data_IF_756439778105
#
_entry.id   IF_756439778105
#
_cell.length_a   1.000
_cell.length_b   1.000
_cell.length_c   1.000
_cell.angle_alpha   90.00
_cell.angle_beta   90.00
_cell.angle_gamma   90.00
#
_symmetry.space_group_name_H-M   'P 1'
#
loop_
_entity.id
_entity.type
_entity.pdbx_description
1 polymer ?
#
# COMPACT_ATOMS: atom_id res chain seq x y z
N UNK A 1 -18.32 9.04 0.11
CA UNK A 1 -17.18 9.58 -0.75
C UNK A 1 -18.10 9.32 -1.81
N UNK A 2 -17.66 10.50 -3.35
CA UNK A 2 -18.32 10.79 -4.46
C UNK A 2 -18.61 9.62 -5.36
N UNK A 3 -17.28 8.64 -5.11
CA UNK A 3 -17.14 7.21 -5.86
C UNK A 3 -18.07 6.17 -5.69
N UNK A 4 -18.24 6.15 -4.11
CA UNK A 4 -19.13 5.44 -3.68
C UNK A 4 -20.63 5.79 -4.16
N UNK A 5 -21.14 6.77 -4.10
CA UNK A 5 -22.65 7.39 -4.64
C UNK A 5 -22.37 7.02 -6.03
N UNK A 6 -21.37 7.53 -6.72
CA UNK A 6 -21.44 6.87 -8.18
C UNK A 6 -21.64 5.49 -8.82
N UNK A 7 -21.33 4.33 -7.47
CA UNK A 7 -21.24 3.35 -7.74
C UNK A 7 -19.42 2.65 -8.34
N UNK A 8 -18.60 3.29 -8.32
CA UNK A 8 -17.44 3.50 -8.78
C UNK A 8 -16.36 2.49 -7.75
N UNK A 9 -16.53 1.51 -8.09
CA UNK A 9 -15.46 0.31 -7.28
C UNK A 9 -14.08 1.06 -7.30
N UNK A 10 -13.57 1.27 -5.82
CA UNK A 10 -12.64 1.72 -4.89
C UNK A 10 -12.32 1.65 -3.93
N UNK A 11 -10.87 1.25 -4.07
CA UNK A 11 -10.00 1.19 -2.74
C UNK A 11 -9.31 2.12 -2.17
N UNK A 12 -9.06 2.24 -1.02
CA UNK A 12 -8.10 3.34 -0.09
C UNK A 12 -7.53 2.62 0.66
N UNK A 13 -6.53 2.21 0.86
CA UNK A 13 -5.90 1.36 1.72
C UNK A 13 -5.39 2.20 3.04
N UNK A 14 -5.71 1.62 4.25
CA UNK A 14 -5.47 3.04 5.53
C UNK A 14 -4.92 1.86 6.10
N UNK A 15 -4.07 2.98 6.96
CA UNK A 15 -3.51 2.70 8.35
C UNK A 15 -3.86 3.06 9.61
N UNK A 16 -3.53 2.74 10.86
CA UNK A 16 -4.06 3.59 11.95
C UNK A 16 -2.84 4.44 12.24
N UNK A 17 -3.12 5.72 12.58
CA UNK A 17 -2.41 6.73 13.19
C UNK A 17 -2.72 6.81 14.70
N UNK A 18 -1.99 6.81 15.36
CA UNK A 18 -2.02 7.12 16.78
C UNK A 18 -1.24 8.25 17.15
N UNK A 19 -2.25 9.61 17.96
CA UNK A 19 -1.94 10.68 18.14
C UNK A 19 -2.02 10.99 19.78
N UNK A 20 -0.99 11.52 20.91
CA UNK A 20 -0.97 11.67 21.79
C UNK A 20 -1.39 13.01 22.19
N UNK A 21 -2.55 13.39 22.37
CA UNK A 21 -3.12 14.65 22.87
C UNK A 21 -3.95 15.11 23.98
N UNK A 22 -3.26 15.78 25.13
CA UNK A 22 -3.92 15.90 26.39
C UNK A 22 -3.91 15.44 27.14
N UNK A 23 -2.50 13.96 26.96
CA UNK A 23 -2.69 12.81 27.70
C UNK A 23 -3.56 11.66 27.19
N UNK A 24 -4.56 11.88 26.43
CA UNK A 24 -5.47 10.96 25.51
C UNK A 24 -4.88 10.68 24.40
N UNK A 25 -5.05 9.62 23.95
CA UNK A 25 -4.84 8.78 23.14
C UNK A 25 -6.17 8.60 21.94
N UNK A 26 -5.81 9.12 20.85
CA UNK A 26 -6.41 8.81 19.82
C UNK A 26 -5.89 8.35 18.14
N UNK A 27 -6.63 7.37 18.04
CA UNK A 27 -6.38 6.39 16.98
C UNK A 27 -7.55 7.24 16.07
N UNK A 28 -6.60 7.18 14.49
CA UNK A 28 -7.92 7.38 13.37
C UNK A 28 -7.07 7.05 12.15
N UNK A 29 -7.87 6.30 11.17
CA UNK A 29 -7.52 5.88 10.18
C UNK A 29 -6.76 7.36 8.95
N UNK A 30 -5.86 6.74 8.74
CA UNK A 30 -5.41 7.93 7.49
C UNK A 30 -5.00 6.75 6.35
N UNK A 31 -4.32 7.41 4.71
CA UNK A 31 -4.34 6.71 3.35
C UNK A 31 -2.86 6.19 3.83
N UNK A 32 -2.53 4.94 3.24
CA UNK A 32 -1.24 4.54 3.11
C UNK A 32 -0.87 5.26 2.42
N UNK A 33 -1.29 5.84 1.01
CA UNK A 33 -0.09 6.26 -0.17
C UNK A 33 -0.90 7.98 0.27
N UNK A 34 -1.06 8.62 0.70
CA UNK A 34 -1.52 10.15 0.76
C UNK A 34 -1.40 9.91 -1.13
N UNK A 35 -2.59 11.27 -1.51
CA UNK A 35 -2.86 11.17 -2.55
C UNK A 35 -3.38 10.24 -3.84
N UNK A 36 -3.63 9.06 -3.61
CA UNK A 36 -4.39 8.27 -4.41
C UNK A 36 -5.27 7.76 -3.53
N UNK A 37 -6.29 7.12 -5.01
CA UNK A 37 -7.16 6.10 -4.61
C UNK A 37 -7.16 4.91 -5.68
N UNK A 38 -7.50 3.95 -5.56
CA UNK A 38 -7.14 2.79 -6.61
C UNK A 38 -8.66 2.43 -6.97
N UNK A 39 -8.96 2.24 -8.44
CA UNK A 39 -10.10 2.92 -8.88
C UNK A 39 -10.27 1.03 -9.69
N UNK A 40 -11.31 0.10 -9.97
CA UNK A 40 -11.58 -0.13 -11.19
C UNK A 40 -12.56 -0.06 -11.81
N UNK A 41 -12.52 0.58 -12.93
CA UNK A 41 -13.73 1.31 -13.82
C UNK A 41 -13.19 0.83 -15.23
N UNK A 42 -14.64 0.59 -16.58
CA UNK A 42 -14.97 0.33 -17.74
C UNK A 42 -14.14 2.01 -17.73
N UNK A 43 -13.11 1.99 -19.20
CA UNK A 43 -12.97 3.14 -19.90
C UNK A 43 -14.09 4.48 -20.24
N UNK A 44 -14.67 3.86 -20.19
CA UNK A 44 -16.49 4.62 -20.63
C UNK A 44 -16.91 5.47 -19.17
N UNK A 45 -16.29 4.83 -18.06
CA UNK A 45 -16.78 5.89 -16.79
C UNK A 45 -16.06 7.10 -16.49
N UNK A 46 -14.82 6.86 -17.22
CA UNK A 46 -13.79 7.87 -17.01
C UNK A 46 -14.81 9.85 -16.49
N UNK A 47 -14.81 10.02 -16.99
CA UNK A 47 -15.77 11.27 -16.90
C UNK A 47 -17.04 11.16 -15.61
N UNK A 48 -17.45 9.90 -14.98
CA UNK A 48 -17.87 10.15 -13.80
C UNK A 48 -17.18 10.64 -12.69
N UNK A 49 -15.70 10.19 -12.59
CA UNK A 49 -14.62 10.24 -12.19
C UNK A 49 -13.95 11.77 -12.26
N UNK A 50 -13.56 12.65 -13.45
CA UNK A 50 -13.65 13.56 -13.38
C UNK A 50 -13.91 14.44 -13.12
N UNK A 51 -15.94 14.16 -12.64
CA UNK A 51 -16.86 15.20 -12.77
C UNK A 51 -16.59 15.33 -11.03
N UNK A 52 -16.00 14.62 -10.36
CA UNK A 52 -15.59 15.26 -8.71
C UNK A 52 -14.65 16.17 -9.38
N UNK A 53 -14.48 16.81 -8.55
CA UNK A 53 -13.23 18.49 -8.28
C UNK A 53 -12.20 18.03 -7.52
N UNK A 54 -12.65 16.83 -6.86
CA UNK A 54 -11.40 16.20 -5.94
C UNK A 54 -10.37 15.01 -6.60
N UNK A 55 -10.77 15.09 -8.14
CA UNK A 55 -9.84 14.08 -8.94
C UNK A 55 -9.03 14.80 -9.93
N UNK A 56 -7.84 15.10 -9.67
CA UNK A 56 -6.61 15.82 -10.78
C UNK A 56 -6.55 15.17 -11.81
N UNK A 57 -6.29 13.90 -11.74
CA UNK A 57 -5.83 12.77 -12.86
C UNK A 57 -6.23 11.62 -12.35
N UNK A 58 -6.40 10.76 -13.73
CA UNK A 58 -6.29 9.24 -13.81
C UNK A 58 -5.63 8.68 -14.30
N UNK A 59 -4.46 7.60 -13.33
CA UNK A 59 -3.27 7.01 -14.26
C UNK A 59 -3.13 5.62 -14.63
N UNK A 60 -3.46 5.60 -15.94
CA UNK A 60 -3.45 4.07 -16.49
C UNK A 60 -2.31 3.13 -16.08
N UNK A 61 -2.61 1.86 -15.51
CA UNK A 61 -1.41 0.98 -15.33
C UNK A 61 -1.93 -0.09 -15.81
N UNK A 62 -0.09 0.30 -16.97
CA UNK A 62 0.05 -0.97 -18.25
C UNK A 62 0.18 -2.39 -17.89
N UNK A 63 0.55 -2.43 -16.09
CA UNK A 63 0.88 -3.50 -15.56
C UNK A 63 -0.50 -4.30 -14.97
N UNK A 64 -1.34 -4.69 -15.17
CA UNK A 64 -2.78 -4.53 -14.28
C UNK A 64 -2.55 -6.26 -13.67
N UNK A 65 -1.81 -7.09 -13.88
CA UNK A 65 -1.41 -8.05 -12.98
C UNK A 65 -0.28 -7.97 -11.66
N UNK A 66 0.39 -7.42 -12.38
CA UNK A 66 1.55 -7.02 -11.53
C UNK A 66 1.13 -6.06 -10.60
N UNK A 67 0.78 -4.97 -11.01
CA UNK A 67 0.07 -4.03 -9.80
C UNK A 67 -1.22 -4.47 -9.02
N UNK A 68 -1.68 -5.72 -9.60
CA UNK A 68 -3.00 -6.30 -8.63
C UNK A 68 -1.98 -7.29 -7.57
N UNK A 69 -1.62 -7.88 -7.81
CA UNK A 69 -0.67 -8.71 -7.09
C UNK A 69 -0.06 -7.76 -5.99
N UNK A 70 0.58 -6.92 -6.44
CA UNK A 70 1.57 -6.08 -5.38
C UNK A 70 0.04 -5.42 -4.52
N UNK A 71 -0.44 -4.91 -4.97
CA UNK A 71 -1.62 -4.51 -3.78
C UNK A 71 -2.31 -5.17 -3.19
N UNK A 72 -2.87 -6.35 -3.94
CA UNK A 72 -3.11 -7.55 -2.95
C UNK A 72 -1.96 -8.24 -1.66
N UNK A 73 -0.83 -7.72 -1.76
CA UNK A 73 -0.05 -8.41 -0.82
C UNK A 73 0.09 -7.49 0.45
N UNK A 74 -0.21 -6.49 0.08
CA UNK A 74 -0.13 -4.95 0.93
C UNK A 74 -1.70 -5.08 1.42
N UNK A 75 -2.65 -5.37 1.16
CA UNK A 75 -3.66 -5.39 1.96
C UNK A 75 -3.69 -6.89 2.86
N UNK A 76 -3.53 -7.83 2.30
CA UNK A 76 -2.79 -9.10 3.09
C UNK A 76 -2.26 -8.33 4.65
N UNK A 77 -1.29 -7.82 4.60
CA UNK A 77 -0.35 -7.14 5.31
C UNK A 77 -1.31 -6.38 6.14
N UNK A 78 -2.06 -5.24 5.45
CA UNK A 78 -2.86 -4.55 6.40
C UNK A 78 -4.03 -5.60 7.31
N UNK A 79 -4.43 -6.45 6.74
CA UNK A 79 -5.82 -7.55 7.49
C UNK A 79 -4.60 -8.52 8.59
N UNK A 80 -3.26 -8.71 8.55
CA UNK A 80 -2.96 -9.94 9.13
C UNK A 80 -2.33 -8.19 10.77
N UNK A 81 -2.86 -7.44 10.53
CA UNK A 81 -2.81 -6.74 11.63
C UNK A 81 -1.19 -6.16 11.74
N UNK A 82 -0.27 -6.32 11.11
CA UNK A 82 0.98 -5.51 10.59
C UNK A 82 0.82 -3.96 10.75
N UNK A 83 1.74 -3.94 11.26
CA UNK A 83 1.67 -1.60 11.33
C UNK A 83 2.91 -1.30 10.04
N UNK A 84 2.18 -0.68 9.16
CA UNK A 84 2.88 -0.20 7.97
C UNK A 84 2.84 1.41 7.65
N UNK A 85 3.76 1.67 7.34
CA UNK A 85 4.25 3.07 7.36
C UNK A 85 4.84 3.63 5.83
N UNK A 86 4.56 4.46 5.30
CA UNK A 86 4.77 4.62 3.75
C UNK A 86 6.59 4.82 3.73
N UNK A 87 6.94 4.21 2.41
CA UNK A 87 8.21 4.52 2.17
C UNK A 87 8.15 5.14 0.74
N UNK A 88 8.28 6.55 1.00
CA UNK A 88 7.69 7.04 -0.48
C UNK A 88 8.75 6.95 -1.91
N UNK A 89 10.04 6.42 -1.29
CA UNK A 89 10.52 6.02 -3.00
C UNK A 89 11.15 5.00 -2.86
N UNK A 90 11.28 3.98 -4.01
CA UNK A 90 11.60 2.85 -4.19
C UNK A 90 13.75 3.04 -4.36
N UNK A 91 14.30 2.28 -3.64
CA UNK A 91 15.68 2.07 -4.34
C UNK A 91 16.57 0.96 -4.42
N UNK A 92 17.23 0.64 -4.42
CA UNK A 92 18.46 -0.67 -5.14
C UNK A 92 18.19 -1.44 -4.04
N UNK A 93 17.34 -2.65 -4.05
CA UNK A 93 17.10 -3.80 -2.62
C UNK A 93 17.54 -5.24 -2.77
N UNK A 94 17.34 -5.87 -2.35
CA UNK A 94 17.55 -7.63 -2.56
C UNK A 94 16.20 -8.11 -2.14
N UNK A 95 15.91 -8.76 -3.00
CA UNK A 95 14.16 -9.71 -3.14
C UNK A 95 14.56 -10.65 -1.79
N UNK A 96 13.72 -10.53 -1.48
CA UNK A 96 13.44 -11.64 0.08
C UNK A 96 12.13 -12.56 0.11
N UNK A 97 11.76 -13.28 0.26
CA UNK A 97 10.71 -14.44 0.50
C UNK A 97 10.40 -14.44 1.96
N UNK A 98 9.18 -13.99 2.49
CA UNK A 98 8.40 -14.16 4.10
C UNK A 98 8.56 -15.50 3.87
N UNK A 99 9.21 -16.38 5.03
CA UNK A 99 9.43 -17.69 5.48
C UNK A 99 8.16 -18.15 6.32
N UNK A 100 7.87 -17.62 7.36
CA UNK A 100 6.82 -17.77 8.13
C UNK A 100 5.75 -16.89 8.78
N UNK A 101 4.79 -17.22 9.62
CA UNK A 101 3.75 -16.47 9.85
C UNK A 101 2.86 -15.75 8.67
N UNK A 102 1.74 -15.27 9.53
CA UNK A 102 0.66 -14.84 8.67
C UNK A 102 0.98 -14.54 6.97
N UNK A 103 1.97 -13.97 6.78
CA UNK A 103 2.60 -13.28 5.89
C UNK A 103 3.42 -14.12 4.86
N UNK A 104 3.24 -15.32 5.24
CA UNK A 104 4.29 -16.66 4.52
C UNK A 104 3.84 -16.51 2.74
N UNK A 105 5.13 -16.31 2.12
CA UNK A 105 5.36 -16.62 0.99
C UNK A 105 5.11 -15.50 0.37
N UNK A 106 4.89 -14.34 1.16
CA UNK A 106 4.67 -12.60 0.16
C UNK A 106 6.33 -12.60 0.07
N UNK A 107 6.38 -11.87 -1.53
CA UNK A 107 7.53 -11.61 -1.79
C UNK A 107 7.92 -10.05 -1.27
N UNK A 108 9.43 -9.83 -1.25
CA UNK A 108 9.29 -7.91 -0.42
C UNK A 108 10.69 -7.78 -0.76
N UNK A 109 11.48 -6.40 -0.41
CA UNK A 109 12.53 -5.73 -0.83
C UNK A 109 13.22 -5.83 0.80
N UNK A 110 14.35 -6.06 0.76
CA UNK A 110 14.98 -5.09 1.76
C UNK A 110 16.13 -4.59 1.26
N UNK A 111 16.02 -2.89 1.60
CA UNK A 111 16.86 -2.10 1.17
C UNK A 111 17.92 -1.78 2.56
N UNK A 112 18.95 -1.03 2.14
CA UNK A 112 20.23 -1.02 3.71
C UNK A 112 19.54 0.51 4.22
N UNK A 113 19.01 1.57 3.19
CA UNK A 113 18.97 2.87 4.16
C UNK A 113 17.79 2.20 4.77
N UNK A 114 16.99 1.15 5.20
CA UNK A 114 15.86 1.02 6.05
C UNK A 114 15.84 -0.01 7.01
N UNK A 115 17.41 -0.71 6.79
CA UNK A 115 17.88 -1.40 7.75
C UNK A 115 17.28 -3.19 7.16
N UNK A 116 17.61 -4.48 7.66
CA UNK A 116 17.31 -5.30 7.60
C UNK A 116 16.26 -5.91 7.95
N UNK A 117 15.86 -5.51 9.06
CA UNK A 117 14.30 -5.79 10.00
C UNK A 117 13.17 -5.09 9.43
N UNK A 118 13.39 -4.61 7.96
CA UNK A 118 12.12 -3.89 7.46
C UNK A 118 12.10 -4.22 6.12
N UNK A 119 11.09 -4.79 5.69
CA UNK A 119 10.56 -5.20 4.62
C UNK A 119 10.03 -4.84 3.86
N UNK A 120 9.58 -4.35 2.34
CA UNK A 120 9.06 -2.86 2.15
C UNK A 120 8.20 -3.73 0.73
N UNK A 121 7.00 -3.84 0.88
CA UNK A 121 6.06 -4.06 -0.18
C UNK A 121 5.85 -2.89 -1.16
N UNK A 122 6.18 -3.34 -2.34
CA UNK A 122 6.30 -1.77 -3.16
C UNK A 122 5.26 -2.10 -3.88
N UNK A 123 4.79 -1.16 -4.39
CA UNK A 123 3.93 -0.65 -5.37
C UNK A 123 4.95 0.27 -6.64
N UNK A 124 4.87 -0.67 -7.62
CA UNK A 124 6.15 0.24 -8.62
C UNK A 124 5.62 1.11 -9.20
N UNK A 125 4.20 0.67 -9.90
CA UNK A 125 3.81 1.99 -10.30
C UNK A 125 3.35 3.01 -10.23
N UNK A 126 3.34 3.50 -8.59
CA UNK A 126 3.32 5.06 -8.19
C UNK A 126 4.79 5.19 -7.53
N UNK A 127 6.04 4.16 -7.62
CA UNK A 127 7.21 4.45 -6.87
C UNK A 127 6.97 4.51 -5.70
N UNK A 128 6.40 3.86 -4.62
CA UNK A 128 5.99 3.81 -3.45
C UNK A 128 6.05 2.49 -2.92
N UNK A 129 5.95 2.62 -1.30
CA UNK A 129 6.16 0.60 -1.12
C UNK A 129 5.47 1.17 0.45
N UNK A 130 5.06 -0.12 1.28
CA UNK A 130 4.50 -0.08 2.50
C UNK A 130 5.67 -0.19 3.06
N UNK A 131 6.16 0.06 4.22
CA UNK A 131 7.35 -0.64 5.10
C UNK A 131 6.78 -1.16 6.22
N UNK A 132 7.13 -2.78 6.33
CA UNK A 132 6.51 -3.70 7.67
C UNK A 132 8.12 -3.76 8.80
N UNK A 133 8.00 -3.89 9.86
CA UNK A 133 9.06 -4.75 10.35
C UNK A 133 8.91 -6.10 10.65
N UNK A 134 10.01 -6.69 10.70
CA UNK A 134 10.26 -8.09 10.34
C UNK A 134 11.49 -8.72 10.61
N UNK A 135 11.79 -9.68 11.72
CA UNK A 135 12.61 -10.50 12.34
C UNK A 135 13.51 -10.74 10.97
N UNK A 136 14.52 -10.86 11.04
CA UNK A 136 15.68 -11.22 9.91
C UNK A 136 15.79 -12.82 9.37
N UNK A 137 15.54 -13.24 10.42
CA UNK A 137 15.51 -15.26 10.48
C UNK A 137 14.57 -15.46 10.29
N UNK A 138 13.21 -14.26 10.04
CA UNK A 138 11.64 -14.97 9.09
C UNK A 138 11.92 -14.80 7.41
N UNK A 139 12.74 -14.14 7.16
CA UNK A 139 13.13 -13.59 5.56
C UNK A 139 14.26 -14.48 5.10
N UNK A 140 13.92 -15.20 4.03
CA UNK A 140 15.15 -15.51 2.96
C UNK A 140 15.52 -14.62 1.72
N UNK A 141 16.42 -14.99 1.34
CA UNK A 141 16.82 -14.34 -0.32
C UNK A 141 15.82 -14.80 -1.57
N UNK A 142 14.89 -14.39 -2.03
CA UNK A 142 14.01 -15.09 -3.56
C UNK A 142 15.27 -15.48 -4.10
#
# INVERSE_FOLDING_TARGET
MYLDRELIYNILPTVQSVHKYRGKTVSFDKPLFPGYVFLKIHPLSRQKVYQSDYVANLLDVPDQEGFHSQLADIFEAIESGCELKLAPEIGAGKRVIIKSGPMRGIEGWVEDRYGRSTVLLRLDFIGQAAALSMEADMLELA
#
